data_IF_494815427463
#
_entry.id   IF_494815427463
#
_cell.length_a   1.000
_cell.length_b   1.000
_cell.length_c   1.000
_cell.angle_alpha   90.00
_cell.angle_beta   90.00
_cell.angle_gamma   90.00
#
_symmetry.space_group_name_H-M   'P 1'
#
loop_
_entity.id
_entity.type
_entity.pdbx_description
1 polymer ?
#
# COMPACT_ATOMS: atom_id res chain seq x y z
N UNK A 1 -38.15 -14.38 -8.74
CA UNK A 1 -37.40 -15.43 -8.33
C UNK A 1 -36.32 -14.93 -7.84
N UNK A 2 -36.28 -15.67 -6.46
CA UNK A 2 -35.34 -15.65 -5.51
C UNK A 2 -34.01 -15.79 -6.22
N UNK A 3 -32.83 -14.99 -6.58
CA UNK A 3 -31.29 -15.19 -6.82
C UNK A 3 -31.27 -16.12 -5.50
N UNK A 4 -30.64 -17.38 -5.90
CA UNK A 4 -29.87 -17.92 -4.73
C UNK A 4 -29.33 -17.75 -4.53
N UNK A 5 -29.05 -17.39 -3.32
CA UNK A 5 -27.15 -16.51 -2.83
C UNK A 5 -26.24 -17.54 -2.93
N UNK A 6 -25.76 -17.97 -3.87
CA UNK A 6 -24.55 -18.74 -4.29
C UNK A 6 -23.39 -18.34 -3.35
N UNK A 7 -23.14 -19.16 -2.65
CA UNK A 7 -22.01 -19.18 -1.50
C UNK A 7 -20.69 -19.89 -1.60
N UNK A 8 -20.92 -20.31 -3.02
CA UNK A 8 -19.35 -20.69 -3.61
C UNK A 8 -18.32 -20.37 -3.66
N UNK A 9 -18.61 -18.84 -3.95
CA UNK A 9 -17.57 -17.84 -4.01
C UNK A 9 -16.90 -17.65 -3.25
N UNK A 10 -17.06 -17.53 -1.39
CA UNK A 10 -16.47 -17.55 -0.50
C UNK A 10 -15.58 -18.72 -0.17
N UNK A 11 -15.74 -19.64 -1.03
CA UNK A 11 -14.28 -20.64 -1.20
C UNK A 11 -12.68 -20.00 -0.74
N UNK A 12 -12.68 -18.35 -1.81
CA UNK A 12 -11.61 -17.95 -2.05
C UNK A 12 -10.84 -17.24 -0.51
N UNK A 13 -12.21 -17.05 0.28
CA UNK A 13 -11.82 -16.56 1.45
C UNK A 13 -10.76 -17.66 2.07
N UNK A 14 -11.06 -19.39 2.23
CA UNK A 14 -10.82 -20.13 2.49
C UNK A 14 -8.92 -20.29 2.28
N UNK A 15 -9.16 -19.98 1.08
CA UNK A 15 -7.69 -19.90 0.22
C UNK A 15 -6.92 -19.23 0.94
N UNK A 16 -7.49 -17.71 1.18
CA UNK A 16 -6.58 -16.93 1.91
C UNK A 16 -6.31 -17.35 2.90
N UNK A 17 -6.91 -17.52 3.71
CA UNK A 17 -6.77 -17.89 4.99
C UNK A 17 -5.75 -18.72 4.81
N UNK A 18 -6.00 -19.69 4.39
CA UNK A 18 -4.87 -21.31 4.24
C UNK A 18 -3.45 -20.26 3.87
N UNK A 19 -3.42 -19.25 2.67
CA UNK A 19 -2.57 -19.16 2.40
C UNK A 19 -1.30 -17.99 3.18
N UNK A 20 -2.41 -17.73 3.89
CA UNK A 20 -1.35 -16.30 4.95
C UNK A 20 -1.12 -17.69 6.27
N UNK A 21 -1.63 -18.61 6.90
CA UNK A 21 -1.37 -19.50 7.43
C UNK A 21 -0.02 -19.99 7.50
N UNK A 22 -0.04 -20.63 5.62
CA UNK A 22 1.29 -20.94 5.62
C UNK A 22 2.19 -19.85 5.28
N UNK A 23 2.29 -19.14 5.29
CA UNK A 23 2.76 -17.60 4.75
C UNK A 23 3.39 -17.23 4.09
N UNK A 24 2.80 -18.03 3.15
CA UNK A 24 3.16 -17.78 1.38
C UNK A 24 3.32 -16.29 1.19
N UNK A 25 4.02 -16.32 -0.01
CA UNK A 25 4.29 -14.46 -0.35
C UNK A 25 2.55 -13.84 -0.79
N UNK A 26 1.91 -12.85 -0.03
CA UNK A 26 0.40 -12.31 0.20
C UNK A 26 0.54 -12.27 -1.41
N UNK A 27 1.23 -11.60 -2.34
CA UNK A 27 1.06 -11.22 -3.64
C UNK A 27 0.10 -12.61 -4.29
N UNK A 28 0.61 -13.68 -4.47
CA UNK A 28 0.66 -15.06 -4.84
C UNK A 28 -0.60 -15.46 -4.22
N UNK A 29 -1.15 -15.14 -2.83
CA UNK A 29 -2.05 -15.65 -1.92
C UNK A 29 -3.24 -15.06 -2.60
N UNK A 30 -3.19 -13.51 -2.76
CA UNK A 30 -4.47 -12.89 -3.35
C UNK A 30 -4.89 -12.95 -5.00
N UNK A 31 -3.65 -13.50 -5.87
CA UNK A 31 -4.29 -13.48 -7.40
C UNK A 31 -5.08 -15.02 -7.22
N UNK A 32 -4.43 -16.18 -6.54
CA UNK A 32 -5.08 -17.67 -6.68
C UNK A 32 -6.34 -17.70 -6.07
N UNK A 33 -6.13 -16.54 -5.03
CA UNK A 33 -7.78 -16.66 -4.29
C UNK A 33 -8.82 -15.97 -5.41
N UNK A 34 -8.49 -15.04 -5.72
CA UNK A 34 -9.43 -14.22 -7.25
C UNK A 34 -9.33 -14.86 -8.24
N UNK A 35 -8.56 -16.03 -8.50
CA UNK A 35 -9.09 -16.80 -9.82
C UNK A 35 -9.97 -17.96 -9.21
N UNK A 36 -9.43 -18.63 -8.13
CA UNK A 36 -10.70 -19.40 -7.00
C UNK A 36 -12.04 -18.94 -7.16
N UNK A 37 -12.27 -17.87 -6.34
CA UNK A 37 -13.57 -17.08 -6.39
C UNK A 37 -14.53 -16.36 -7.67
N UNK A 38 -13.53 -16.03 -8.32
CA UNK A 38 -13.72 -15.96 -9.91
C UNK A 38 -14.56 -17.48 -10.72
N UNK A 39 -13.34 -18.24 -10.85
CA UNK A 39 -14.03 -19.76 -11.38
C UNK A 39 -15.60 -20.38 -10.15
N UNK A 40 -15.53 -20.06 -9.30
CA UNK A 40 -16.58 -20.75 -8.27
C UNK A 40 -17.84 -19.57 -8.47
N UNK A 41 -17.43 -18.15 -9.05
CA UNK A 41 -18.23 -17.70 -9.66
C UNK A 41 -19.11 -17.95 -10.95
N UNK A 42 -18.38 -18.52 -11.36
CA UNK A 42 -18.75 -18.98 -13.24
C UNK A 42 -18.47 -17.51 -13.72
N UNK A 43 -17.57 -16.82 -13.77
CA UNK A 43 -16.95 -15.87 -14.59
C UNK A 43 -16.53 -16.16 -15.54
N UNK A 44 -16.65 -15.66 -16.96
CA UNK A 44 -15.58 -15.99 -17.79
C UNK A 44 -14.17 -15.20 -17.45
N UNK A 45 -13.05 -16.43 -17.93
CA UNK A 45 -12.04 -15.60 -18.09
C UNK A 45 -11.21 -14.62 -17.90
N UNK A 46 -12.06 -13.76 -19.01
CA UNK A 46 -11.71 -12.68 -19.80
C UNK A 46 -11.86 -11.52 -18.37
N UNK A 47 -13.14 -11.58 -17.91
CA UNK A 47 -13.60 -10.65 -16.63
C UNK A 47 -13.16 -10.68 -15.44
N UNK A 48 -12.53 -12.07 -14.95
CA UNK A 48 -11.69 -12.36 -13.97
C UNK A 48 -10.86 -11.51 -14.31
N UNK A 49 -9.66 -11.60 -15.11
CA UNK A 49 -8.52 -10.79 -15.84
C UNK A 49 -9.05 -9.19 -15.61
N UNK A 50 -10.01 -8.75 -16.36
CA UNK A 50 -10.53 -7.39 -16.46
C UNK A 50 -10.82 -7.17 -14.57
N UNK A 51 -11.32 -8.00 -13.84
CA UNK A 51 -11.59 -7.33 -12.61
C UNK A 51 -10.21 -7.19 -11.61
N UNK A 52 -9.57 -8.38 -11.78
CA UNK A 52 -7.91 -7.96 -11.07
C UNK A 52 -7.32 -6.89 -11.96
N UNK A 53 -7.34 -6.79 -13.10
CA UNK A 53 -6.76 -5.22 -13.55
C UNK A 53 -7.39 -4.26 -13.07
N UNK A 54 -8.93 -3.98 -12.84
CA UNK A 54 -9.45 -2.98 -11.97
C UNK A 54 -9.09 -2.66 -10.96
N UNK A 55 -9.25 -3.88 -10.28
CA UNK A 55 -8.76 -4.06 -8.77
C UNK A 55 -7.14 -3.11 -9.07
N UNK A 56 -6.01 -3.57 -9.72
CA UNK A 56 -4.49 -2.99 -9.68
C UNK A 56 -4.58 -1.81 -10.13
N UNK A 57 -5.65 -1.36 -10.92
CA UNK A 57 -5.14 0.32 -11.56
C UNK A 57 -6.20 1.50 -10.76
N UNK A 58 -7.31 0.90 -9.96
CA UNK A 58 -7.95 1.70 -8.68
C UNK A 58 -6.77 1.87 -7.89
N UNK A 59 -6.12 0.48 -7.33
CA UNK A 59 -5.05 0.88 -6.02
C UNK A 59 -3.68 1.46 -6.46
N UNK A 60 -3.72 1.41 -7.80
CA UNK A 60 -2.35 2.20 -8.68
C UNK A 60 -1.21 3.78 -7.69
N UNK A 61 -2.66 4.02 -7.26
CA UNK A 61 -2.26 5.08 -6.50
C UNK A 61 -1.15 5.12 -5.56
N UNK A 62 -1.07 4.28 -4.40
CA UNK A 62 -0.24 3.67 -3.67
C UNK A 62 0.85 2.95 -3.59
N UNK A 63 0.91 2.57 -5.07
CA UNK A 63 2.32 2.00 -5.68
C UNK A 63 2.96 3.15 -6.12
N UNK A 64 2.55 4.06 -6.71
CA UNK A 64 2.81 5.74 -7.04
C UNK A 64 3.49 6.50 -5.66
N UNK A 65 2.86 6.55 -5.04
CA UNK A 65 2.90 7.46 -3.79
C UNK A 65 4.08 6.17 -3.26
N UNK A 66 4.18 5.41 -3.48
CA UNK A 66 5.45 4.86 -2.53
C UNK A 66 6.31 4.40 -3.39
N UNK A 67 6.37 4.27 -5.05
CA UNK A 67 7.86 4.01 -5.81
C UNK A 67 8.27 5.32 -6.06
N UNK A 68 7.37 6.77 -6.14
CA UNK A 68 7.95 7.87 -6.17
C UNK A 68 8.74 8.58 -5.51
N UNK A 69 8.46 8.34 -4.48
CA UNK A 69 9.29 9.43 -3.57
C UNK A 69 10.74 8.21 -2.86
N UNK A 70 10.28 7.06 -3.12
CA UNK A 70 11.41 6.04 -2.87
C UNK A 70 12.38 6.48 -3.96
N UNK A 71 12.10 6.57 -4.99
CA UNK A 71 13.08 6.95 -6.40
C UNK A 71 13.69 8.54 -6.42
N UNK A 72 13.15 9.23 -5.55
CA UNK A 72 13.67 11.13 -5.67
C UNK A 72 14.51 10.76 -3.96
N UNK A 73 14.06 10.13 -3.09
CA UNK A 73 14.85 10.07 -2.01
C UNK A 73 16.16 9.22 -2.42
N UNK A 74 16.05 8.40 -3.08
CA UNK A 74 17.35 7.18 -3.32
C UNK A 74 17.89 8.34 -4.20
N UNK A 75 17.52 8.86 -5.20
CA UNK A 75 18.89 10.31 -5.85
C UNK A 75 19.15 11.67 -4.83
N UNK A 76 17.96 11.54 -3.93
CA UNK A 76 18.44 12.70 -3.50
C UNK A 76 19.77 12.44 -1.88
N UNK A 77 19.55 11.15 -1.53
CA UNK A 77 20.68 10.32 -0.72
C UNK A 77 21.64 9.92 -1.34
N UNK A 78 21.37 9.88 -2.47
CA UNK A 78 23.01 9.69 -3.60
C UNK A 78 23.84 10.88 -3.43
N UNK A 79 22.85 12.07 -3.56
CA UNK A 79 23.53 13.55 -3.93
C UNK A 79 23.87 14.23 -1.99
N UNK A 80 23.79 13.10 -1.02
CA UNK A 80 24.28 13.65 -0.02
C UNK A 80 23.49 14.53 0.77
N UNK A 81 22.27 14.78 0.12
CA UNK A 81 20.77 15.03 1.03
C UNK A 81 21.10 14.69 2.76
N UNK A 82 21.20 13.98 3.19
CA UNK A 82 21.05 13.61 4.44
C UNK A 82 22.60 13.96 5.30
N UNK A 83 23.73 14.12 4.42
CA UNK A 83 24.97 14.86 5.08
C UNK A 83 24.73 16.05 5.27
N UNK A 84 24.33 16.87 4.07
CA UNK A 84 23.29 18.33 4.21
C UNK A 84 22.77 18.69 4.88
N UNK A 85 21.52 17.92 5.53
CA UNK A 85 20.86 17.81 6.38
C UNK A 85 21.23 18.03 8.00
N UNK A 86 21.84 16.90 8.09
CA UNK A 86 22.67 17.19 9.10
C UNK A 86 23.47 18.15 9.64
N UNK A 87 24.42 18.47 8.95
CA UNK A 87 25.42 19.58 8.88
C UNK A 87 24.68 21.18 9.12
N UNK A 88 23.41 21.38 8.78
CA UNK A 88 22.33 22.49 8.89
C UNK A 88 21.73 22.07 9.88
N UNK A 89 20.84 21.18 10.46
CA UNK A 89 20.77 20.91 11.62
C UNK A 89 21.56 20.93 12.66
N UNK A 90 22.79 20.65 12.88
CA UNK A 90 24.24 20.36 13.75
C UNK A 90 24.47 22.10 13.94
N UNK A 91 23.85 23.07 13.10
CA UNK A 91 24.00 24.59 13.52
C UNK A 91 23.28 25.19 14.04
N UNK A 92 22.00 24.39 14.86
CA UNK A 92 20.83 24.96 15.57
C UNK A 92 21.07 24.50 16.84
N UNK A 93 22.01 25.06 17.54
CA UNK A 93 22.10 24.57 18.54
C UNK A 93 21.16 24.69 19.80
N UNK A 94 20.12 24.86 19.86
CA UNK A 94 18.54 25.04 20.18
C UNK A 94 17.68 23.69 19.51
N UNK A 95 18.50 23.27 18.96
CA UNK A 95 17.42 21.76 18.14
C UNK A 95 17.96 20.26 19.32
N UNK A 96 17.07 20.10 20.44
CA UNK A 96 16.97 18.85 20.93
C UNK A 96 15.42 18.50 19.93
N UNK A 97 15.76 17.15 20.38
CA UNK A 97 14.93 16.05 19.31
C UNK A 97 13.42 16.41 19.86
N UNK A 98 13.21 16.80 21.58
CA UNK A 98 11.80 17.09 21.09
C UNK A 98 11.24 18.36 20.95
N UNK A 99 12.25 19.48 20.92
CA UNK A 99 11.16 21.21 20.30
C UNK A 99 11.44 20.58 18.90
N UNK A 100 12.29 19.77 17.87
CA UNK A 100 11.94 19.56 16.58
C UNK A 100 10.81 18.99 16.24
N UNK A 101 10.06 17.94 17.11
CA UNK A 101 9.19 17.12 17.49
C UNK A 101 7.72 17.90 17.25
N UNK A 102 8.02 18.30 18.21
CA UNK A 102 6.65 19.74 18.81
C UNK A 102 6.52 20.87 17.28
N UNK A 103 7.40 20.94 16.55
CA UNK A 103 7.29 22.04 15.67
C UNK A 103 7.04 20.94 14.29
N UNK A 104 7.56 19.89 14.20
CA UNK A 104 6.72 18.73 13.20
C UNK A 104 5.62 18.92 13.39
N UNK A 105 4.62 17.98 14.69
CA UNK A 105 3.41 17.65 14.67
C UNK A 105 2.91 19.03 14.79
N UNK A 106 3.20 20.22 14.94
CA UNK A 106 2.67 21.51 15.19
C UNK A 106 2.08 21.78 13.49
N UNK A 107 3.12 21.56 12.59
CA UNK A 107 2.71 21.69 10.81
C UNK A 107 2.41 20.68 10.83
N UNK A 108 2.41 19.44 11.04
CA UNK A 108 1.77 18.12 10.21
C UNK A 108 0.14 18.43 10.59
N UNK A 109 -0.24 18.91 12.15
CA UNK A 109 -1.72 18.77 12.61
C UNK A 109 -2.24 20.11 12.15
N UNK A 110 -1.29 21.58 11.95
CA UNK A 110 -2.17 22.52 11.18
C UNK A 110 -2.44 21.92 9.83
N UNK A 111 -0.97 21.49 8.88
CA UNK A 111 -1.81 20.99 7.36
C UNK A 111 -3.01 19.80 7.37
N UNK A 112 -3.14 18.83 8.38
CA UNK A 112 -3.95 18.06 8.27
C UNK A 112 -5.71 18.90 8.89
N UNK A 113 -5.50 19.89 9.15
CA UNK A 113 -7.01 20.84 9.63
C UNK A 113 -6.90 21.67 8.32
N UNK A 114 -6.29 21.83 7.27
CA UNK A 114 -5.95 22.42 6.18
C UNK A 114 -6.33 21.94 4.60
N UNK A 115 -6.44 20.94 5.01
CA UNK A 115 -6.09 19.54 4.25
C UNK A 115 -7.86 18.66 3.48
#
# INVERSE_FOLDING_TARGET
MQEAISLWPLIGIAVIVVGFVLRFNPVLVVIISGIVTGVAAHMPIATILEKLGEGFLNTRNLPFILLLPLAVIGLLERHGLKERAQAWIAKIHSATAGRLLIVYLFVREATALWG
#
